data_IF_198253655966
#
_entry.id   IF_198253655966
#
_cell.length_a   1.000
_cell.length_b   1.000
_cell.length_c   1.000
_cell.angle_alpha   90.00
_cell.angle_beta   90.00
_cell.angle_gamma   90.00
#
_symmetry.space_group_name_H-M   'P 1'
#
loop_
_entity.id
_entity.type
_entity.pdbx_description
1 polymer ?
#
# COMPACT_ATOMS: atom_id res chain seq x y z
N UNK A 1 -58.58 -6.62 51.97
CA UNK A 1 -59.58 -6.57 50.44
C UNK A 1 -59.09 -5.29 50.09
N UNK A 2 -58.46 -5.62 49.04
CA UNK A 2 -58.65 -4.57 47.63
C UNK A 2 -56.75 -4.51 47.17
N UNK A 3 -56.15 -5.67 46.70
CA UNK A 3 -55.24 -5.30 45.15
C UNK A 3 -55.31 -3.89 44.46
N UNK A 4 -54.49 -3.48 43.80
CA UNK A 4 -54.25 -2.51 43.18
C UNK A 4 -52.95 -2.58 41.92
N UNK A 5 -52.75 -3.75 41.18
CA UNK A 5 -51.58 -3.85 40.21
C UNK A 5 -51.85 -2.54 39.41
N UNK A 6 -50.73 -2.51 39.70
CA UNK A 6 -49.97 -1.14 38.66
C UNK A 6 -49.02 -1.85 37.34
N UNK A 7 -50.35 -2.02 36.37
CA UNK A 7 -49.40 -1.82 34.91
C UNK A 7 -48.40 -1.17 34.31
N UNK A 8 -47.27 -1.34 34.21
CA UNK A 8 -46.26 -0.85 33.11
C UNK A 8 -46.98 -1.02 31.91
N UNK A 9 -46.88 -0.08 30.94
CA UNK A 9 -47.26 -0.18 29.39
C UNK A 9 -45.83 -0.06 29.06
N UNK A 10 -45.39 -1.22 28.71
CA UNK A 10 -43.79 -1.63 27.62
C UNK A 10 -44.02 -0.58 26.94
N UNK A 11 -43.92 0.74 26.40
CA UNK A 11 -43.74 1.25 25.01
C UNK A 11 -42.83 0.20 24.09
N UNK A 12 -43.32 0.01 23.23
CA UNK A 12 -42.73 -0.80 21.85
C UNK A 12 -41.89 0.57 21.24
N UNK A 13 -40.50 0.58 21.29
CA UNK A 13 -39.77 1.29 20.31
C UNK A 13 -40.04 1.35 18.85
N UNK A 14 -41.21 1.54 18.01
CA UNK A 14 -40.98 1.84 16.55
C UNK A 14 -39.89 2.08 16.76
N UNK A 15 -38.28 1.42 16.20
CA UNK A 15 -37.79 2.40 15.11
C UNK A 15 -38.81 2.73 13.92
N UNK A 16 -38.49 4.65 13.95
CA UNK A 16 -38.85 5.42 13.50
C UNK A 16 -37.39 4.81 11.84
N UNK A 17 -38.19 4.04 10.57
CA UNK A 17 -37.47 4.02 9.76
C UNK A 17 -37.49 5.33 9.11
N UNK A 18 -36.04 6.02 8.76
CA UNK A 18 -36.19 7.23 8.36
C UNK A 18 -36.95 6.91 6.85
N UNK A 19 -37.73 8.15 6.04
CA UNK A 19 -38.27 7.88 5.50
C UNK A 19 -37.07 7.74 3.91
N UNK A 20 -37.24 6.86 2.96
CA UNK A 20 -36.15 6.75 2.05
C UNK A 20 -36.17 8.12 0.94
N UNK A 21 -35.15 8.09 0.73
CA UNK A 21 -34.80 9.48 -0.50
C UNK A 21 -35.02 8.63 -1.57
N UNK A 22 -35.92 9.92 -2.36
CA UNK A 22 -36.01 9.86 -3.38
C UNK A 22 -34.90 9.93 -4.68
N UNK A 23 -34.30 10.58 -4.12
CA UNK A 23 -32.88 10.81 -5.17
C UNK A 23 -31.55 9.76 -4.72
N UNK A 24 -31.85 8.60 -5.83
CA UNK A 24 -30.71 7.73 -5.11
C UNK A 24 -29.04 8.29 -5.46
N UNK A 25 -28.24 7.96 -4.63
CA UNK A 25 -27.09 7.85 -4.83
C UNK A 25 -26.22 7.85 -5.77
N UNK A 26 -25.28 8.24 -6.77
CA UNK A 26 -25.15 7.45 -8.06
C UNK A 26 -24.10 6.39 -7.77
N UNK A 27 -24.51 5.39 -8.80
CA UNK A 27 -23.62 4.28 -9.07
C UNK A 27 -22.36 4.14 -9.77
N UNK A 28 -20.87 4.10 -9.23
CA UNK A 28 -20.43 4.77 -10.39
C UNK A 28 -19.71 2.92 -10.93
N UNK A 29 -19.97 1.99 -11.94
CA UNK A 29 -19.41 1.02 -12.89
C UNK A 29 -18.64 1.39 -13.86
N UNK A 30 -17.44 1.23 -13.57
CA UNK A 30 -15.90 0.83 -14.40
C UNK A 30 -16.39 0.40 -15.70
N UNK A 31 -15.92 1.10 -17.14
CA UNK A 31 -16.18 -0.05 -18.27
C UNK A 31 -14.71 -0.78 -18.27
N UNK A 32 -15.18 -1.95 -17.64
CA UNK A 32 -13.89 -3.02 -17.77
C UNK A 32 -14.37 -4.06 -17.56
N UNK A 33 -13.53 -5.29 -17.91
CA UNK A 33 -13.97 -6.60 -17.66
C UNK A 33 -13.64 -7.09 -16.45
N UNK A 34 -12.60 -6.25 -15.71
CA UNK A 34 -12.13 -6.99 -14.61
C UNK A 34 -12.57 -6.65 -13.19
N UNK A 35 -13.37 -6.56 -13.39
CA UNK A 35 -14.88 -6.38 -11.82
C UNK A 35 -14.41 -7.31 -10.72
N UNK A 36 -14.38 -6.62 -9.85
CA UNK A 36 -14.52 -7.64 -8.41
C UNK A 36 -16.17 -8.09 -8.51
N UNK A 37 -16.29 -9.25 -8.66
CA UNK A 37 -17.56 -9.50 -8.55
C UNK A 37 -18.72 -9.50 -7.14
N UNK A 38 -19.52 -8.56 -7.14
CA UNK A 38 -20.25 -8.07 -5.83
C UNK A 38 -18.94 -7.27 -4.95
N UNK A 39 -18.17 -6.48 -5.10
CA UNK A 39 -17.06 -5.63 -4.73
C UNK A 39 -17.69 -4.40 -4.59
N UNK A 40 -18.14 -3.79 -3.68
CA UNK A 40 -18.04 -1.80 -3.80
C UNK A 40 -17.72 -1.58 -3.03
N UNK A 41 -17.78 -0.06 -3.41
CA UNK A 41 -16.92 0.56 -1.94
C UNK A 41 -18.14 1.96 -1.76
N UNK A 42 -18.29 2.09 -0.96
CA UNK A 42 -19.73 2.86 -0.31
C UNK A 42 -18.78 4.10 0.47
N UNK A 43 -19.31 5.22 -0.11
CA UNK A 43 -18.48 6.49 0.32
C UNK A 43 -19.78 7.55 0.48
N UNK A 44 -19.15 8.07 1.74
CA UNK A 44 -19.91 9.10 2.66
C UNK A 44 -20.07 10.44 2.46
N UNK A 45 -20.85 11.54 2.92
CA UNK A 45 -20.94 12.93 2.69
C UNK A 45 -20.12 12.65 4.19
N UNK A 46 -19.39 14.00 3.89
CA UNK A 46 -18.56 14.40 5.45
C UNK A 46 -18.97 14.50 6.50
N UNK A 47 -20.07 14.38 7.04
CA UNK A 47 -20.99 14.65 7.86
C UNK A 47 -21.81 13.54 8.66
N UNK A 48 -21.54 12.10 7.70
CA UNK A 48 -22.28 10.97 7.83
C UNK A 48 -21.21 9.90 8.28
N UNK A 49 -21.86 9.37 9.44
CA UNK A 49 -20.68 8.23 9.63
C UNK A 49 -21.55 6.49 9.38
N UNK A 50 -20.59 5.67 9.69
CA UNK A 50 -21.52 4.24 9.42
C UNK A 50 -22.06 4.10 10.36
N UNK A 51 -21.95 4.74 11.60
CA UNK A 51 -23.14 4.14 12.52
C UNK A 51 -24.94 4.66 11.89
N UNK A 52 -23.98 6.17 11.22
CA UNK A 52 -25.13 7.00 10.77
C UNK A 52 -25.97 5.89 9.76
N UNK A 53 -24.95 5.17 8.92
CA UNK A 53 -25.97 4.91 7.71
C UNK A 53 -26.30 3.68 7.89
N UNK A 54 -25.77 2.45 9.01
CA UNK A 54 -26.68 1.61 9.58
C UNK A 54 -27.81 1.84 10.20
N UNK A 55 -28.28 3.06 11.19
CA UNK A 55 -29.63 3.69 11.48
C UNK A 55 -30.21 3.46 10.20
N UNK A 56 -29.84 4.45 9.18
CA UNK A 56 -30.47 4.85 8.13
C UNK A 56 -31.12 3.98 7.03
N UNK A 57 -30.46 2.52 7.20
CA UNK A 57 -30.42 1.61 6.28
C UNK A 57 -31.40 0.19 7.02
N UNK A 58 -31.38 0.76 7.91
CA UNK A 58 -32.54 0.01 9.11
C UNK A 58 -31.25 -1.59 9.53
N UNK A 59 -30.23 -2.17 9.19
CA UNK A 59 -29.24 -3.07 9.03
C UNK A 59 -28.32 -2.74 9.01
N UNK A 60 -26.91 -3.55 9.60
CA UNK A 60 -25.58 -3.69 9.51
C UNK A 60 -24.92 -4.42 8.38
N UNK A 61 -24.51 -3.74 7.20
CA UNK A 61 -24.35 -4.60 5.81
C UNK A 61 -23.26 -5.75 6.55
N UNK A 62 -22.69 -5.69 7.75
CA UNK A 62 -21.42 -6.46 7.89
C UNK A 62 -22.00 -7.63 7.78
N UNK A 63 -23.14 -8.38 8.35
CA UNK A 63 -23.87 -9.50 8.04
C UNK A 63 -24.19 -10.02 7.18
N UNK A 64 -23.82 -9.10 5.77
CA UNK A 64 -24.27 -10.19 4.36
C UNK A 64 -22.70 -9.87 3.43
N UNK A 65 -21.63 -9.13 4.03
CA UNK A 65 -20.48 -9.23 3.33
C UNK A 65 -19.57 -10.28 3.76
N UNK A 66 -18.92 -11.17 3.11
CA UNK A 66 -17.89 -11.48 2.96
C UNK A 66 -16.73 -11.09 2.93
N UNK A 67 -16.58 -9.92 3.03
CA UNK A 67 -15.39 -9.15 2.93
C UNK A 67 -15.89 -7.69 3.34
N UNK A 68 -15.17 -7.63 4.18
CA UNK A 68 -15.77 -5.98 4.95
C UNK A 68 -14.34 -5.40 5.28
N UNK A 69 -14.32 -3.84 5.07
CA UNK A 69 -13.34 -3.40 5.56
C UNK A 69 -13.47 -1.90 5.29
N UNK A 70 -13.14 -1.33 6.93
CA UNK A 70 -13.35 0.18 6.89
C UNK A 70 -12.77 0.83 6.13
N UNK A 71 -12.70 2.79 6.01
CA UNK A 71 -11.71 3.11 5.27
C UNK A 71 -12.29 4.45 5.87
N UNK A 72 -11.58 4.82 7.25
CA UNK A 72 -11.99 6.16 8.20
C UNK A 72 -11.73 7.04 7.57
N UNK A 73 -10.13 7.24 7.14
CA UNK A 73 -9.43 8.35 6.16
C UNK A 73 -10.16 9.03 4.69
N UNK A 74 -10.92 7.98 4.49
CA UNK A 74 -11.71 8.59 3.23
C UNK A 74 -12.96 8.07 3.69
N UNK A 75 -13.17 8.39 4.60
CA UNK A 75 -14.96 8.32 5.28
C UNK A 75 -15.95 7.45 4.09
N UNK A 76 -15.39 6.53 4.36
CA UNK A 76 -15.93 4.72 3.51
C UNK A 76 -15.66 3.63 4.01
N UNK A 77 -16.41 2.77 3.21
CA UNK A 77 -15.97 1.21 3.39
C UNK A 77 -16.10 0.33 2.36
N UNK A 78 -15.17 -0.63 1.85
CA UNK A 78 -15.38 -1.60 1.01
C UNK A 78 -16.09 -2.90 1.56
N UNK A 79 -16.77 -3.72 0.71
CA UNK A 79 -17.37 -4.88 1.05
C UNK A 79 -17.61 -5.59 -0.20
N UNK A 80 -17.72 -7.05 0.07
CA UNK A 80 -17.60 -7.94 -0.75
C UNK A 80 -19.09 -8.44 -0.04
N UNK A 81 -20.25 -8.48 -1.09
CA UNK A 81 -21.14 -9.12 -0.56
C UNK A 81 -21.33 -10.78 -0.78
N UNK A 82 -21.99 -11.25 -0.22
CA UNK A 82 -22.46 -13.37 -0.57
C UNK A 82 -23.19 -13.41 -1.94
N UNK A 83 -23.20 -14.01 -2.27
CA UNK A 83 -24.03 -14.04 -3.42
C UNK A 83 -25.66 -13.91 -3.42
N UNK A 84 -26.61 -13.42 -4.27
CA UNK A 84 -27.43 -13.14 -4.02
C UNK A 84 -28.41 -11.88 -3.17
N UNK A 85 -26.81 -10.94 -2.73
CA UNK A 85 -27.88 -10.24 -1.94
C UNK A 85 -27.60 -8.30 -2.94
N UNK A 86 -27.27 -8.35 -4.13
CA UNK A 86 -27.08 -7.65 -4.67
C UNK A 86 -28.19 -5.93 -4.76
N UNK A 87 -29.39 -6.57 -4.61
CA UNK A 87 -30.31 -5.85 -3.91
C UNK A 87 -30.01 -4.75 -2.77
N UNK A 88 -29.33 -5.24 -1.86
CA UNK A 88 -29.04 -4.22 -0.97
C UNK A 88 -28.37 -3.50 -1.50
N UNK A 89 -27.59 -2.97 -2.34
CA UNK A 89 -26.78 -1.72 -2.96
C UNK A 89 -28.08 -0.58 -3.70
N UNK A 90 -29.17 -1.44 -4.58
CA UNK A 90 -29.99 -0.44 -5.12
C UNK A 90 -31.12 -0.51 -4.47
N UNK A 91 -31.76 -0.91 -3.41
CA UNK A 91 -32.88 -1.10 -2.96
C UNK A 91 -32.72 -0.34 -1.59
N UNK A 92 -31.52 -0.15 -0.93
CA UNK A 92 -30.94 0.13 0.52
C UNK A 92 -30.17 0.81 0.35
N UNK A 93 -29.10 0.34 0.14
CA UNK A 93 -27.80 1.53 0.38
C UNK A 93 -27.86 3.04 -0.76
N UNK A 94 -28.22 2.65 -1.95
CA UNK A 94 -28.50 3.93 -2.51
C UNK A 94 -29.44 4.80 -1.84
N UNK A 95 -30.55 4.55 -1.21
CA UNK A 95 -31.13 5.34 -1.02
C UNK A 95 -30.49 6.46 0.63
N UNK A 96 -29.81 6.09 1.41
CA UNK A 96 -29.52 6.19 2.24
C UNK A 96 -28.68 7.65 1.98
N UNK A 97 -29.61 9.42 2.54
CA UNK A 97 -29.15 11.02 2.38
C UNK A 97 -27.60 11.01 2.64
N UNK A 98 -27.02 10.07 3.62
CA UNK A 98 -25.82 10.35 3.54
C UNK A 98 -24.66 9.77 2.42
N UNK A 99 -25.18 8.86 1.78
CA UNK A 99 -24.20 8.23 0.86
C UNK A 99 -23.40 9.48 -0.13
N UNK A 100 -22.68 9.54 -0.45
CA UNK A 100 -22.35 10.47 -1.39
C UNK A 100 -22.58 9.56 -2.54
N UNK A 101 -21.45 8.34 -3.02
CA UNK A 101 -21.56 7.28 -4.08
C UNK A 101 -21.08 6.04 -3.69
N UNK A 102 -21.57 5.10 -4.74
CA UNK A 102 -21.36 3.70 -4.56
C UNK A 102 -20.05 3.54 -6.05
N UNK A 103 -19.10 2.97 -5.93
CA UNK A 103 -18.52 2.59 -6.60
C UNK A 103 -18.01 0.93 -6.72
N UNK A 104 -17.82 0.61 -7.83
CA UNK A 104 -17.85 -1.17 -8.38
C UNK A 104 -16.41 -1.29 -7.94
N UNK A 105 -16.00 -2.04 -7.30
CA UNK A 105 -14.61 -2.46 -7.26
C UNK A 105 -13.84 -3.03 -8.33
N UNK A 106 -12.84 -3.00 -8.88
CA UNK A 106 -11.64 -3.41 -9.84
C UNK A 106 -10.58 -4.35 -9.36
N UNK A 107 -10.67 -5.31 -10.13
CA UNK A 107 -9.19 -5.97 -9.75
C UNK A 107 -8.12 -5.21 -10.30
N UNK A 108 -6.90 -5.77 -10.11
CA UNK A 108 -5.73 -5.17 -10.25
C UNK A 108 -4.94 -5.79 -12.09
N UNK A 109 -5.01 -5.43 -12.87
CA UNK A 109 -4.34 -5.38 -14.19
C UNK A 109 -3.33 -6.44 -13.96
N UNK A 110 -3.62 -7.86 -14.83
CA UNK A 110 -2.10 -8.22 -15.09
C UNK A 110 -1.24 -9.49 -13.55
N UNK A 111 -2.58 -9.60 -13.29
CA UNK A 111 -2.29 -10.23 -11.68
C UNK A 111 -2.28 -11.92 -11.95
N UNK A 112 -0.77 -12.40 -12.24
CA UNK A 112 -0.42 -14.16 -11.90
C UNK A 112 -0.42 -14.24 -10.25
N UNK A 113 -0.25 -15.35 -10.01
CA UNK A 113 -0.45 -15.43 -8.89
C UNK A 113 0.97 -16.55 -8.64
N UNK A 114 2.01 -16.26 -8.17
CA UNK A 114 3.41 -16.91 -8.27
C UNK A 114 3.49 -17.73 -7.05
N UNK A 115 4.24 -18.76 -7.07
CA UNK A 115 4.67 -19.76 -6.10
C UNK A 115 5.81 -20.39 -6.87
N UNK A 116 7.23 -19.76 -6.07
CA UNK A 116 8.90 -20.61 -5.80
C UNK A 116 9.99 -20.00 -5.01
N UNK A 117 10.42 -21.01 -4.48
CA UNK A 117 11.76 -21.56 -3.89
C UNK A 117 12.68 -20.89 -3.66
N UNK A 118 13.29 -20.86 -2.82
CA UNK A 118 14.90 -20.05 -2.01
C UNK A 118 16.27 -19.96 -2.86
N UNK A 119 16.11 -18.75 -2.06
CA UNK A 119 17.71 -18.14 -2.33
C UNK A 119 18.70 -18.40 -1.35
N UNK A 120 20.44 -18.46 -1.85
CA UNK A 120 21.30 -19.29 -0.86
C UNK A 120 21.59 -17.57 0.00
N UNK A 121 22.75 -18.41 1.08
CA UNK A 121 22.98 -17.34 2.23
C UNK A 121 24.12 -16.59 1.74
N UNK A 122 24.36 -15.03 2.58
CA UNK A 122 24.97 -14.51 2.43
C UNK A 122 26.06 -14.26 3.45
N UNK A 123 27.37 -13.82 3.56
CA UNK A 123 28.29 -14.11 4.97
C UNK A 123 28.73 -12.64 5.82
N UNK A 124 29.42 -12.80 6.67
CA UNK A 124 29.09 -11.85 7.82
C UNK A 124 30.22 -10.39 8.05
N UNK A 125 30.02 -9.80 9.00
CA UNK A 125 29.99 -8.18 8.79
C UNK A 125 31.51 -7.32 9.47
N UNK A 126 32.15 -5.94 9.24
CA UNK A 126 32.78 -5.75 10.40
C UNK A 126 32.47 -3.83 9.62
N UNK A 127 33.15 -2.86 10.85
CA UNK A 127 32.56 -1.37 11.30
C UNK A 127 32.04 -0.68 10.26
N UNK A 128 31.84 0.30 11.21
CA UNK A 128 30.66 1.69 11.04
C UNK A 128 31.60 2.97 10.19
N UNK A 129 31.30 3.46 9.15
CA UNK A 129 31.10 4.29 8.35
C UNK A 129 30.75 5.67 8.52
N UNK A 130 30.35 7.00 7.73
CA UNK A 130 29.90 8.51 7.25
C UNK A 130 29.94 7.83 5.85
N UNK A 131 28.42 8.71 5.63
CA UNK A 131 27.81 8.29 4.72
C UNK A 131 28.45 9.18 3.25
N UNK A 132 29.20 10.12 3.80
CA UNK A 132 30.20 10.83 2.63
C UNK A 132 31.52 10.64 2.10
N UNK A 133 31.81 9.45 2.48
CA UNK A 133 33.15 8.69 2.18
C UNK A 133 33.44 8.06 0.85
N UNK A 134 33.95 8.81 -0.39
CA UNK A 134 33.63 8.01 -1.63
C UNK A 134 34.24 6.36 -2.07
N UNK A 135 35.72 6.80 -1.57
CA UNK A 135 36.59 5.61 -1.29
C UNK A 135 36.22 4.18 -1.19
N UNK A 136 35.61 4.67 -0.07
CA UNK A 136 34.63 2.99 0.54
C UNK A 136 33.29 2.85 -0.21
N UNK A 137 33.02 3.45 -1.08
CA UNK A 137 31.67 3.36 -1.72
C UNK A 137 31.66 2.73 -3.14
N UNK A 138 33.12 2.96 -4.07
CA UNK A 138 32.71 2.33 -5.58
C UNK A 138 32.84 0.81 -5.09
N UNK A 139 32.71 0.44 -4.02
CA UNK A 139 33.05 -1.53 -4.06
C UNK A 139 31.61 -1.75 -3.78
N UNK A 140 30.41 -1.34 -4.12
CA UNK A 140 29.16 -2.11 -3.89
C UNK A 140 28.10 -2.15 -5.25
N UNK A 141 26.98 -2.48 -5.44
CA UNK A 141 26.13 -2.62 -6.53
C UNK A 141 26.45 -1.17 -7.23
N UNK A 142 26.61 -1.14 -8.31
CA UNK A 142 26.51 0.31 -9.01
C UNK A 142 24.86 1.20 -8.55
N UNK A 143 23.71 0.80 -8.37
CA UNK A 143 23.05 1.20 -8.46
C UNK A 143 22.85 1.80 -6.95
N UNK A 144 23.19 1.56 -5.99
CA UNK A 144 23.45 1.54 -4.59
C UNK A 144 24.33 3.00 -4.11
N UNK A 145 25.29 2.58 -5.03
CA UNK A 145 26.46 3.75 -5.29
C UNK A 145 25.52 5.15 -5.68
N UNK A 146 25.01 4.54 -6.77
CA UNK A 146 24.44 6.08 -7.51
C UNK A 146 23.43 6.68 -6.52
N UNK A 147 22.19 5.77 -6.08
CA UNK A 147 21.67 6.33 -4.93
C UNK A 147 21.93 6.90 -3.79
N UNK A 148 22.94 6.94 -3.10
CA UNK A 148 23.48 7.16 -1.86
C UNK A 148 24.74 8.52 -2.06
N UNK A 149 25.51 8.13 -3.64
CA UNK A 149 26.35 9.53 -4.18
C UNK A 149 25.57 11.02 -3.79
N UNK A 150 25.79 11.71 -3.32
CA UNK A 150 25.91 13.51 -3.80
C UNK A 150 26.16 13.89 -4.90
N UNK A 151 26.76 13.30 -5.78
CA UNK A 151 27.18 13.37 -7.42
C UNK A 151 27.28 12.55 -7.84
N UNK A 152 27.27 12.54 -9.17
CA UNK A 152 27.62 11.40 -10.05
C UNK A 152 28.56 11.10 -9.89
N UNK A 153 29.02 9.78 -10.49
CA UNK A 153 30.10 8.65 -10.90
C UNK A 153 30.23 8.14 -12.07
N UNK A 154 31.64 8.01 -12.84
CA UNK A 154 31.88 7.35 -14.04
C UNK A 154 31.86 5.62 -13.53
N UNK A 155 31.28 4.71 -14.20
CA UNK A 155 31.39 3.66 -13.63
C UNK A 155 32.02 2.79 -14.25
N UNK A 156 32.52 3.30 -15.70
CA UNK A 156 33.26 3.18 -16.55
C UNK A 156 32.46 1.44 -17.62
N UNK A 157 31.25 1.31 -17.31
CA UNK A 157 30.12 0.39 -17.78
C UNK A 157 30.26 -0.59 -17.01
N UNK A 158 31.12 -1.06 -15.53
CA UNK A 158 31.45 -1.70 -14.80
C UNK A 158 30.27 -2.34 -14.02
N UNK A 159 29.36 -3.41 -14.09
CA UNK A 159 28.03 -3.23 -13.23
C UNK A 159 28.39 -3.85 -12.02
N UNK A 160 29.56 -4.12 -11.83
CA UNK A 160 30.18 -4.59 -10.63
C UNK A 160 31.75 -4.04 -10.18
N UNK A 161 31.58 -2.45 -9.84
CA UNK A 161 32.78 -1.68 -9.35
C UNK A 161 33.61 -1.70 -8.63
N UNK A 162 33.70 -3.11 -8.18
CA UNK A 162 34.35 -3.95 -6.78
C UNK A 162 34.00 -5.06 -6.18
N UNK A 163 33.87 -6.23 -6.49
CA UNK A 163 33.69 -7.26 -6.25
C UNK A 163 33.81 -7.52 -4.87
N UNK A 164 34.67 -7.05 -4.12
CA UNK A 164 35.25 -6.47 -2.61
C UNK A 164 33.75 -5.86 -2.07
N UNK A 165 32.20 -6.90 -1.89
CA UNK A 165 31.55 -6.98 -0.96
C UNK A 165 31.31 -5.67 -0.15
N UNK A 166 29.91 -4.94 -0.74
CA UNK A 166 29.33 -4.16 0.11
C UNK A 166 28.93 -4.25 1.43
N UNK A 167 29.46 -5.44 1.77
CA UNK A 167 29.80 -6.02 3.25
C UNK A 167 30.78 -5.14 4.60
N UNK A 168 31.15 -3.77 4.27
CA UNK A 168 32.09 -3.25 5.01
C UNK A 168 31.91 -1.62 5.53
N UNK A 169 30.57 -1.20 5.42
CA UNK A 169 30.05 -0.13 5.70
C UNK A 169 28.16 0.48 6.11
N UNK A 170 28.42 0.63 7.46
CA UNK A 170 27.21 0.50 8.05
C UNK A 170 27.54 2.03 8.18
N UNK A 171 26.27 2.93 7.69
CA UNK A 171 26.04 4.26 8.02
C UNK A 171 25.55 4.92 9.05
N UNK A 172 26.33 5.95 9.75
CA UNK A 172 25.79 6.30 10.91
C UNK A 172 23.91 7.31 11.26
N UNK A 173 23.35 6.06 11.23
CA UNK A 173 21.46 6.01 11.62
C UNK A 173 21.04 6.57 10.78
N UNK A 174 21.18 6.12 9.29
CA UNK A 174 20.77 6.04 8.47
C UNK A 174 19.09 5.36 8.32
N UNK A 175 18.06 6.14 8.47
CA UNK A 175 16.69 5.75 8.42
C UNK A 175 16.35 5.20 9.88
N UNK A 176 16.96 5.67 10.87
CA UNK A 176 16.76 5.32 12.84
C UNK A 176 15.74 6.20 12.58
N UNK A 177 14.39 4.89 13.16
CA UNK A 177 13.46 5.83 13.82
C UNK A 177 12.23 5.66 12.41
N UNK A 178 12.58 5.28 11.20
CA UNK A 178 11.62 5.98 10.29
C UNK A 178 10.74 4.44 9.97
N UNK A 179 9.86 4.25 9.63
CA UNK A 179 9.12 3.31 9.05
C UNK A 179 8.58 3.45 7.87
N UNK A 180 8.98 2.51 6.71
CA UNK A 180 8.79 2.25 5.43
C UNK A 180 7.91 1.13 5.00
N UNK A 181 6.65 1.61 4.53
CA UNK A 181 5.60 0.76 4.11
C UNK A 181 6.24 0.48 2.41
N UNK A 182 6.33 -1.13 2.12
CA UNK A 182 6.56 -1.15 1.40
C UNK A 182 5.42 -1.77 0.48
N UNK A 183 4.72 -1.37 -0.37
CA UNK A 183 3.10 -1.62 -1.01
C UNK A 183 3.26 -2.62 -2.14
N UNK A 184 3.83 -3.92 -2.41
CA UNK A 184 4.09 -4.73 -3.20
C UNK A 184 4.16 -5.81 -3.34
N UNK A 185 4.46 -7.20 -3.62
CA UNK A 185 4.04 -8.41 -4.16
C UNK A 185 4.33 -9.48 -2.63
N UNK A 186 4.84 -8.97 -1.18
CA UNK A 186 5.38 -9.11 0.18
C UNK A 186 6.29 -8.60 0.35
N UNK A 187 7.07 -9.25 1.19
CA UNK A 187 8.47 -9.14 1.40
C UNK A 187 8.67 -10.58 2.55
N UNK A 188 9.30 -11.73 2.14
CA UNK A 188 9.91 -12.61 2.75
C UNK A 188 10.66 -12.15 4.03
N UNK A 189 9.75 -11.31 5.38
CA UNK A 189 10.64 -11.07 5.77
C UNK A 189 12.14 -11.48 7.32
N UNK A 190 11.69 -12.96 7.04
CA UNK A 190 12.60 -13.77 7.73
C UNK A 190 14.07 -13.73 6.57
N UNK A 191 13.84 -13.12 5.52
CA UNK A 191 14.75 -13.45 4.66
C UNK A 191 16.41 -13.08 5.70
N UNK A 192 17.88 -13.56 5.47
CA UNK A 192 18.61 -13.49 6.21
C UNK A 192 19.24 -11.79 5.87
N UNK A 193 19.14 -11.06 4.58
CA UNK A 193 19.20 -9.83 4.33
C UNK A 193 18.20 -8.75 5.10
N UNK A 194 17.52 -8.88 5.91
CA UNK A 194 16.90 -8.04 7.15
C UNK A 194 16.99 -8.66 8.37
N UNK A 195 17.77 -9.37 8.60
CA UNK A 195 18.58 -9.62 10.19
C UNK A 195 20.00 -8.71 10.38
N UNK A 196 19.45 -7.58 10.83
CA UNK A 196 20.74 -6.47 10.59
C UNK A 196 20.43 -5.78 12.27
N UNK A 197 22.31 -5.68 12.56
CA UNK A 197 22.40 -5.15 13.70
C UNK A 197 21.91 -6.22 14.92
N UNK A 198 21.96 -7.17 15.09
CA UNK A 198 21.08 -8.24 15.98
C UNK A 198 19.45 -8.27 16.10
N UNK A 199 18.87 -7.42 15.08
CA UNK A 199 17.36 -7.30 15.46
C UNK A 199 17.06 -7.89 13.78
N UNK A 200 15.75 -8.14 13.67
CA UNK A 200 14.77 -8.33 12.96
C UNK A 200 14.17 -6.64 12.40
N UNK A 201 14.71 -6.36 11.18
CA UNK A 201 14.10 -4.90 10.53
C UNK A 201 13.16 -4.96 9.46
N UNK A 202 12.35 -6.30 9.39
CA UNK A 202 11.53 -6.36 8.65
C UNK A 202 10.29 -7.16 9.74
N UNK A 203 9.51 -6.61 9.11
CA UNK A 203 7.55 -6.90 9.73
C UNK A 203 6.84 -7.27 8.77
N UNK A 204 6.03 -7.60 8.85
CA UNK A 204 4.59 -7.52 8.49
C UNK A 204 3.89 -6.58 9.07
N UNK A 205 2.93 -5.91 7.97
CA UNK A 205 1.92 -5.00 8.74
C UNK A 205 0.95 -5.81 9.59
N UNK A 206 0.29 -4.59 10.89
CA UNK A 206 -0.72 -5.10 11.66
C UNK A 206 -0.07 -6.18 12.46
N UNK A 207 1.24 -6.69 12.50
CA UNK A 207 1.88 -7.72 13.23
C UNK A 207 1.17 -8.88 12.26
N UNK A 208 0.91 -9.32 11.52
CA UNK A 208 0.87 -10.38 11.04
C UNK A 208 1.88 -11.53 10.91
N UNK A 209 1.70 -12.79 10.80
CA UNK A 209 2.60 -13.79 11.01
C UNK A 209 2.66 -14.03 9.21
N UNK A 210 3.56 -14.22 8.98
CA UNK A 210 4.06 -15.04 7.48
C UNK A 210 3.01 -15.59 6.87
N UNK A 211 2.43 -17.05 8.21
CA UNK A 211 1.25 -17.95 7.46
C UNK A 211 -0.14 -17.11 8.03
N UNK A 212 -0.32 -15.77 8.42
CA UNK A 212 -1.86 -14.97 7.99
C UNK A 212 -1.87 -14.59 6.45
N UNK A 213 -3.50 -14.87 6.08
CA UNK A 213 -3.25 -13.96 5.13
C UNK A 213 -3.62 -12.72 5.00
N UNK A 214 -3.45 -12.29 4.10
CA UNK A 214 -2.71 -10.68 3.79
C UNK A 214 -4.79 -10.26 3.58
N UNK A 215 -5.03 -9.13 4.11
CA UNK A 215 -6.21 -8.38 3.61
C UNK A 215 -6.77 -7.79 2.66
N UNK A 216 -5.28 -7.70 2.01
CA UNK A 216 -4.84 -6.52 0.93
C UNK A 216 -5.53 -7.76 -0.58
N UNK A 217 -5.05 -8.67 -0.64
CA UNK A 217 -5.53 -9.64 -1.96
C UNK A 217 -6.87 -10.79 -1.22
N UNK A 218 -6.74 -11.74 -2.71
CA UNK A 218 -7.85 -12.37 -2.80
C UNK A 218 -7.48 -13.46 -1.73
N UNK A 219 -8.65 -14.14 -1.25
CA UNK A 219 -8.85 -15.23 -0.40
C UNK A 219 -7.48 -16.11 -0.24
N UNK A 220 -7.61 -16.75 1.26
CA UNK A 220 -6.55 -17.73 0.90
C UNK A 220 -4.77 -17.30 0.75
N UNK A 221 -4.60 -16.38 0.66
CA UNK A 221 -3.18 -15.79 0.10
C UNK A 221 -2.31 -15.06 1.09
N UNK A 222 -1.26 -15.84 1.57
CA UNK A 222 -0.23 -15.23 2.89
C UNK A 222 0.81 -13.98 2.51
N UNK A 223 1.16 -13.52 3.76
CA UNK A 223 1.67 -12.81 3.83
C UNK A 223 3.18 -12.66 3.36
N UNK A 224 3.83 -13.83 2.96
CA UNK A 224 4.80 -14.10 2.56
C UNK A 224 5.28 -13.75 1.12
N UNK A 225 6.42 -13.31 0.60
CA UNK A 225 6.45 -12.93 -0.71
C UNK A 225 6.94 -14.34 -1.76
N UNK A 226 5.95 -14.56 -2.66
CA UNK A 226 6.19 -15.79 -3.22
C UNK A 226 6.76 -15.58 -4.43
N UNK A 227 6.68 -14.26 -5.09
CA UNK A 227 7.15 -13.72 -6.32
C UNK A 227 8.24 -12.98 -6.32
N UNK A 228 8.81 -12.37 -4.98
CA UNK A 228 10.41 -11.79 -4.89
C UNK A 228 10.58 -10.63 -4.91
N UNK A 229 9.61 -10.22 -6.10
CA UNK A 229 9.76 -8.17 -6.47
C UNK A 229 9.94 -7.51 -5.04
N UNK A 230 8.81 -7.35 -4.45
CA UNK A 230 9.08 -6.89 -3.28
C UNK A 230 10.35 -6.93 -2.04
N UNK A 231 10.41 -8.14 -2.21
CA UNK A 231 11.78 -8.92 -0.97
C UNK A 231 12.87 -8.18 -1.89
N UNK A 232 13.09 -8.04 -3.32
CA UNK A 232 14.04 -7.34 -3.71
C UNK A 232 14.28 -5.90 -3.64
N UNK A 233 12.68 -5.46 -4.30
CA UNK A 233 12.40 -4.23 -3.18
C UNK A 233 12.74 -3.03 -2.02
N UNK A 234 12.45 -4.23 -1.38
CA UNK A 234 13.01 -4.06 0.27
C UNK A 234 14.44 -3.85 0.31
N UNK A 235 14.86 -5.23 0.05
CA UNK A 235 16.61 -5.19 0.00
C UNK A 235 17.00 -4.11 -0.68
N UNK A 236 16.59 -2.76 -1.77
CA UNK A 236 17.31 -2.25 -2.34
C UNK A 236 17.08 -0.97 -1.51
N UNK A 237 15.98 -0.47 -0.45
CA UNK A 237 15.68 0.33 0.61
C UNK A 237 16.76 -0.03 1.38
N UNK A 238 16.54 -1.34 2.07
CA UNK A 238 17.08 -1.14 3.80
C UNK A 238 17.67 -3.06 3.55
N UNK A 239 19.29 -2.76 3.78
CA UNK A 239 19.28 -4.46 3.86
C UNK A 239 20.36 -4.63 5.13
N UNK A 240 20.68 -5.35 5.51
CA UNK A 240 22.46 -5.77 6.71
C UNK A 240 23.28 -5.06 5.61
N UNK A 241 23.38 -4.91 4.39
CA UNK A 241 24.51 -4.83 3.68
C UNK A 241 24.98 -3.67 3.49
N UNK A 242 24.39 -3.12 3.93
CA UNK A 242 24.39 -1.55 3.71
C UNK A 242 23.47 -0.83 2.33
N UNK A 243 21.66 -1.14 2.33
CA UNK A 243 20.96 -0.30 1.93
C UNK A 243 20.52 0.91 2.08
N UNK A 244 19.87 1.84 1.13
CA UNK A 244 19.79 3.23 1.56
C UNK A 244 19.64 3.59 2.71
N UNK A 245 19.13 3.02 3.29
CA UNK A 245 18.59 3.28 4.76
C UNK A 245 18.45 2.22 6.02
N UNK A 246 19.72 1.53 5.91
CA UNK A 246 19.73 0.66 6.80
C UNK A 246 19.50 0.15 8.28
N UNK A 247 19.28 1.12 8.61
CA UNK A 247 18.23 1.51 10.11
C UNK A 247 17.03 1.73 10.20
N UNK A 248 16.09 1.83 8.68
CA UNK A 248 14.40 1.62 8.78
C UNK A 248 14.01 0.63 9.43
N UNK A 249 12.65 0.62 9.39
CA UNK A 249 12.15 -0.34 9.81
C UNK A 249 10.97 -0.66 8.59
N UNK A 250 11.23 -1.66 8.16
CA UNK A 250 10.55 -2.20 6.77
C UNK A 250 9.16 -2.94 7.23
N UNK A 251 8.29 -2.35 6.77
CA UNK A 251 7.26 -2.92 6.65
C UNK A 251 6.04 -3.35 5.49
N UNK A 252 5.98 -4.64 5.54
CA UNK A 252 5.74 -5.41 4.66
C UNK A 252 3.82 -5.22 4.35
N UNK A 253 3.54 -4.23 3.21
CA UNK A 253 2.12 -3.96 3.02
C UNK A 253 1.76 -4.92 1.84
N UNK A 254 1.24 -6.50 1.59
CA UNK A 254 0.80 -6.90 0.72
C UNK A 254 -0.04 -7.20 -0.32
N UNK A 255 0.21 -6.60 -1.27
CA UNK A 255 -1.11 -5.56 -2.22
C UNK A 255 -1.06 -5.70 -4.06
N UNK A 256 0.00 -6.60 -4.20
CA UNK A 256 0.42 -6.76 -5.80
C UNK A 256 0.66 -8.10 -6.03
N UNK A 257 -0.03 -8.45 -7.29
CA UNK A 257 0.17 -9.96 -7.60
C UNK A 257 -0.58 -10.80 -7.02
N UNK A 258 -1.69 -10.86 -6.13
CA UNK A 258 -2.16 -11.18 -4.99
C UNK A 258 -3.51 -11.87 -4.96
N UNK A 259 -4.03 -11.60 -6.03
CA UNK A 259 -5.96 -11.57 -6.48
C UNK A 259 -6.57 -10.19 -5.36
N UNK A 260 -5.55 -8.67 -5.68
CA UNK A 260 -6.04 -7.80 -4.78
C UNK A 260 -6.90 -6.80 -5.95
N UNK A 261 -7.23 -5.88 -5.36
CA UNK A 261 -8.49 -4.84 -5.61
C UNK A 261 -7.51 -3.53 -5.87
N UNK A 262 -8.53 -2.45 -6.13
CA UNK A 262 -7.89 -1.18 -5.98
C UNK A 262 -8.57 -0.57 -4.66
N UNK A 263 -9.87 -0.93 -4.32
CA UNK A 263 -10.93 -0.60 -3.09
C UNK A 263 -9.59 -1.38 -2.11
N UNK A 264 -9.43 -2.52 -2.07
CA UNK A 264 -8.05 -3.16 -1.23
C UNK A 264 -6.66 -2.28 -0.99
N UNK A 265 -6.15 -1.63 -2.49
CA UNK A 265 -5.50 -1.00 -2.15
C UNK A 265 -5.26 0.54 -1.47
N UNK A 266 -6.49 1.07 -1.71
CA UNK A 266 -7.07 2.05 -1.04
C UNK A 266 -6.96 1.83 0.72
N UNK A 267 -7.87 0.45 0.87
CA UNK A 267 -7.69 0.35 2.14
C UNK A 267 -6.85 -0.11 2.91
N UNK A 268 -5.63 -0.42 2.27
CA UNK A 268 -3.98 0.10 2.78
C UNK A 268 -3.55 0.69 3.03
N UNK A 269 -3.96 2.25 2.14
CA UNK A 269 -3.35 3.10 2.88
C UNK A 269 -4.55 3.73 3.52
N UNK A 270 -5.22 3.71 3.97
CA UNK A 270 -6.27 4.08 4.76
C UNK A 270 -5.54 3.58 6.33
N UNK A 271 -5.17 2.39 6.72
CA UNK A 271 -4.70 1.29 7.51
C UNK A 271 -3.19 2.25 7.79
N UNK A 272 -2.58 2.51 6.83
CA UNK A 272 -1.43 3.24 6.88
C UNK A 272 -1.30 4.78 7.92
N UNK A 273 -2.46 5.26 6.98
CA UNK A 273 -2.52 6.67 7.55
C UNK A 273 -2.97 6.51 8.87
N UNK A 274 -4.05 5.44 9.85
CA UNK A 274 -4.58 5.21 10.80
C UNK A 274 -3.39 5.00 11.97
N UNK A 275 -2.53 4.09 11.27
CA UNK A 275 -1.66 3.41 12.15
C UNK A 275 -0.09 4.73 11.81
N UNK A 276 -0.18 5.73 11.22
CA UNK A 276 0.75 6.67 11.57
C UNK A 276 0.36 7.91 12.27
N UNK A 277 -1.09 8.14 11.90
CA UNK A 277 -1.35 8.91 13.10
C UNK A 277 -1.35 8.79 14.48
N UNK A 278 -2.01 7.55 14.57
CA UNK A 278 -1.86 6.42 16.27
C UNK A 278 -0.19 6.73 16.56
N UNK A 279 0.50 6.78 15.96
CA UNK A 279 2.09 6.82 16.12
C UNK A 279 2.02 8.47 16.66
N UNK A 280 1.84 9.37 15.70
CA UNK A 280 2.00 10.88 15.65
C UNK A 280 0.93 11.07 17.17
N UNK A 281 -0.32 10.57 17.85
CA UNK A 281 -0.53 11.03 18.54
C UNK A 281 -0.05 10.76 20.44
N UNK A 282 0.68 9.27 20.14
CA UNK A 282 1.67 8.67 20.82
C UNK A 282 2.89 8.00 20.34
N UNK A 283 3.92 9.04 20.22
CA UNK A 283 5.01 8.35 19.13
C UNK A 283 5.46 7.43 20.26
N UNK A 284 6.02 5.95 19.12
CA UNK A 284 6.99 5.06 19.55
C UNK A 284 8.27 5.98 20.04
N UNK A 285 8.98 5.45 21.26
CA UNK A 285 10.42 6.05 21.31
C UNK A 285 11.20 5.61 19.99
N UNK A 286 11.89 6.38 19.78
CA UNK A 286 12.54 7.17 18.97
C UNK A 286 12.24 6.79 17.09
N UNK A 287 10.65 7.07 17.28
CA UNK A 287 9.80 7.19 15.87
C UNK A 287 10.48 8.82 15.41
N UNK A 288 10.63 8.59 14.31
CA UNK A 288 10.84 9.73 13.49
C UNK A 288 9.50 10.27 11.97
N UNK A 289 8.94 9.19 11.78
CA UNK A 289 7.71 9.42 10.63
C UNK A 289 7.64 8.38 10.31
N UNK A 290 6.64 8.34 8.90
CA UNK A 290 6.62 6.79 8.12
C UNK A 290 6.72 7.74 6.92
N UNK A 291 7.17 6.77 5.66
CA UNK A 291 7.05 6.93 4.21
C UNK A 291 6.43 5.58 3.71
N UNK A 292 5.68 5.79 2.33
CA UNK A 292 5.37 5.10 2.01
C UNK A 292 5.91 4.55 0.36
N UNK A 293 6.59 2.98 0.24
CA UNK A 293 7.01 3.20 -1.16
C UNK A 293 6.42 1.90 -2.00
N UNK A 294 5.54 2.74 -3.14
CA UNK A 294 4.62 2.09 -4.24
C UNK A 294 5.55 1.50 -5.58
N UNK A 295 6.01 0.65 -5.28
CA UNK A 295 6.89 0.14 -6.68
C UNK A 295 6.36 -1.03 -7.19
N UNK A 296 4.87 -0.33 -7.60
CA UNK A 296 3.50 -0.99 -8.17
C UNK A 296 2.75 0.35 -9.65
N UNK A 297 2.12 -0.32 -10.40
CA UNK A 297 2.01 0.27 -11.43
C UNK A 297 0.58 0.45 -11.97
N UNK A 298 -0.28 1.06 -11.91
CA UNK A 298 -1.45 0.65 -12.41
C UNK A 298 -2.23 1.42 -14.01
N UNK A 299 -2.96 0.67 -15.01
CA UNK A 299 -3.22 2.00 -16.32
C UNK A 299 -4.72 1.88 -15.91
N UNK A 300 -5.10 1.66 -14.89
CA UNK A 300 -6.85 1.64 -14.83
C UNK A 300 -7.04 3.32 -14.85
N UNK A 301 -8.87 3.46 -14.70
CA UNK A 301 -9.34 4.55 -15.10
C UNK A 301 -10.20 4.93 -13.54
N UNK A 302 -10.43 3.98 -13.04
CA UNK A 302 -11.14 4.12 -11.63
C UNK A 302 -10.18 4.39 -10.03
N UNK A 303 -10.15 5.38 -9.97
CA UNK A 303 -8.79 5.59 -9.02
C UNK A 303 -8.93 6.68 -8.03
N UNK A 304 -10.11 7.38 -8.35
CA UNK A 304 -10.49 8.91 -7.26
C UNK A 304 -10.28 8.51 -5.70
N UNK A 305 -10.76 7.34 -5.48
CA UNK A 305 -10.15 7.02 -4.04
C UNK A 305 -9.43 7.10 -3.66
N UNK A 306 -8.58 6.34 -4.36
CA UNK A 306 -6.65 5.67 -4.29
C UNK A 306 -6.11 7.05 -4.31
N UNK A 307 -6.25 7.74 -4.75
CA UNK A 307 -5.95 9.17 -4.85
C UNK A 307 -5.88 10.09 -3.98
N UNK A 308 -7.58 9.83 -3.33
CA UNK A 308 -8.15 10.82 -2.13
C UNK A 308 -7.27 10.47 -0.85
N UNK A 309 -7.49 9.01 -0.63
CA UNK A 309 -6.59 8.79 0.38
C UNK A 309 -4.96 8.88 0.02
N UNK A 310 -4.13 8.82 -0.61
CA UNK A 310 -3.08 9.19 -0.85
C UNK A 310 -2.78 10.83 -0.82
N UNK A 311 -3.45 11.44 -1.04
CA UNK A 311 -3.58 12.93 -0.82
C UNK A 311 -3.45 12.98 0.61
N UNK A 312 -4.45 12.44 1.51
CA UNK A 312 -4.86 12.01 2.86
C UNK A 312 -2.83 11.73 3.73
N UNK A 313 -2.76 11.07 2.73
CA UNK A 313 -1.35 10.41 3.78
C UNK A 313 -0.35 11.64 4.00
N UNK A 314 0.30 12.22 2.15
CA UNK A 314 0.40 12.97 2.24
C UNK A 314 0.34 14.24 2.92
N UNK A 315 -0.67 14.49 3.63
CA UNK A 315 -0.97 15.74 4.19
C UNK A 315 -1.25 15.17 5.85
N UNK A 316 -0.98 13.83 6.24
CA UNK A 316 -0.73 13.55 7.48
C UNK A 316 0.72 13.81 7.96
N UNK A 317 1.46 13.60 6.50
CA UNK A 317 2.96 13.82 6.77
C UNK A 317 4.21 12.77 6.26
N UNK A 318 3.24 11.69 5.35
CA UNK A 318 3.68 10.81 4.58
C UNK A 318 4.09 11.04 3.48
N UNK A 319 5.06 10.78 3.27
CA UNK A 319 6.02 10.48 2.18
C UNK A 319 5.80 9.75 1.09
N UNK A 320 5.49 10.11 -0.27
CA UNK A 320 5.05 8.60 -1.10
C UNK A 320 6.37 8.95 -1.95
N UNK A 321 6.43 7.67 -2.50
CA UNK A 321 7.40 7.42 -3.67
C UNK A 321 6.73 6.14 -4.34
N UNK A 322 6.64 6.40 -6.06
CA UNK A 322 6.22 5.54 -6.65
C UNK A 322 6.69 5.59 -8.35
N UNK A 323 6.38 4.39 -8.56
CA UNK A 323 7.31 3.85 -10.07
C UNK A 323 6.31 5.17 -11.08
N UNK A 324 7.85 5.17 -11.64
CA UNK A 324 6.41 5.90 -13.27
C UNK A 324 5.71 5.29 -14.30
N UNK A 325 6.44 3.91 -14.49
CA UNK A 325 6.17 3.04 -15.21
C UNK A 325 7.05 2.27 -16.31
N UNK A 326 7.28 1.58 -16.94
CA UNK A 326 7.85 0.41 -17.22
C UNK A 326 7.61 0.50 -18.96
N UNK A 327 6.82 0.83 -19.56
CA UNK A 327 6.02 0.99 -21.20
C UNK A 327 6.68 1.97 -22.33
N UNK A 328 7.85 2.47 -21.48
CA UNK A 328 8.29 3.74 -22.54
C UNK A 328 7.48 4.21 -22.70
N UNK A 329 6.38 5.36 -22.25
CA UNK A 329 5.87 6.19 -22.79
C UNK A 329 5.57 7.47 -22.40
N UNK A 330 5.46 8.06 -23.13
CA UNK A 330 5.24 9.61 -22.43
C UNK A 330 4.20 9.79 -21.30
N UNK A 331 3.56 9.40 -20.75
CA UNK A 331 2.84 9.54 -19.66
C UNK A 331 3.35 8.30 -18.13
N UNK A 332 2.60 9.12 -17.09
CA UNK A 332 3.02 8.03 -15.81
C UNK A 332 2.23 7.61 -15.26
N UNK A 333 2.45 6.37 -14.58
CA UNK A 333 1.45 5.10 -14.04
C UNK A 333 0.64 5.35 -13.16
N UNK A 334 -0.49 4.91 -12.63
CA UNK A 334 -0.73 5.38 -11.09
C UNK A 334 0.10 4.08 -10.16
N UNK A 335 0.48 4.86 -8.88
CA UNK A 335 0.24 6.21 -8.30
C UNK A 335 0.99 7.14 -8.85
N UNK A 336 1.64 7.25 -9.06
CA UNK A 336 3.21 7.96 -9.87
C UNK A 336 2.60 9.61 -10.51
N UNK A 337 1.59 9.49 -11.35
CA UNK A 337 0.38 10.62 -11.94
C UNK A 337 0.06 11.10 -10.70
N UNK A 338 -0.20 10.65 -9.66
CA UNK A 338 -0.70 11.85 -8.48
C UNK A 338 0.50 13.06 -7.91
N UNK A 339 -0.19 13.91 -7.42
CA UNK A 339 0.66 15.37 -7.15
C UNK A 339 1.20 15.13 -6.31
N UNK A 340 -0.02 13.72 -5.02
CA UNK A 340 0.58 13.48 -3.48
C UNK A 340 2.33 12.75 -3.61
N UNK A 341 2.16 11.80 -4.86
CA UNK A 341 3.62 11.04 -4.90
C UNK A 341 4.54 11.73 -5.47
N UNK A 342 5.49 11.24 -5.46
CA UNK A 342 6.98 11.79 -6.26
C UNK A 342 7.20 10.51 -6.84
N UNK A 343 7.01 10.99 -8.11
CA UNK A 343 7.47 10.12 -9.46
C UNK A 343 8.78 9.68 -9.45
N UNK A 344 8.86 8.50 -9.82
CA UNK A 344 10.63 7.99 -9.82
C UNK A 344 10.62 7.27 -11.21
N UNK A 345 11.48 7.78 -12.47
CA UNK A 345 12.14 6.64 -12.93
C UNK A 345 12.89 6.18 -13.36
N UNK A 346 13.34 5.35 -14.28
CA UNK A 346 14.69 4.71 -13.83
C UNK A 346 15.89 5.08 -14.76
N UNK A 347 17.25 4.67 -14.34
CA UNK A 347 18.32 4.96 -15.27
C UNK A 347 18.79 3.62 -15.10
N UNK A 348 19.84 3.64 -16.22
CA UNK A 348 20.95 2.51 -16.20
C UNK A 348 22.17 3.37 -15.94
N UNK A 349 23.11 2.39 -16.05
CA UNK A 349 24.60 3.10 -14.88
C UNK A 349 25.19 3.79 -15.48
N UNK A 350 24.90 4.50 -16.80
CA UNK A 350 25.62 5.65 -17.61
C UNK A 350 24.53 7.17 -17.10
N UNK A 351 23.66 6.82 -16.49
CA UNK A 351 22.44 7.85 -15.96
C UNK A 351 21.67 8.11 -17.66
N UNK A 352 21.81 7.67 -18.45
CA UNK A 352 20.54 7.37 -19.17
C UNK A 352 19.41 6.74 -18.59
N UNK A 353 18.48 7.44 -19.65
CA UNK A 353 17.07 7.05 -19.10
C UNK A 353 16.96 5.00 -19.38
N UNK A 354 16.51 4.44 -19.11
CA UNK A 354 16.53 2.71 -18.29
C UNK A 354 15.63 2.49 -19.64
N UNK A 355 16.33 2.00 -20.93
CA UNK A 355 15.66 1.31 -21.80
C UNK A 355 16.14 -0.78 -21.67
N UNK A 356 14.82 -1.49 -21.74
CA UNK A 356 15.21 -3.02 -21.36
C UNK A 356 13.52 -3.78 -22.40
N UNK A 357 14.03 -4.85 -22.04
CA UNK A 357 13.23 -6.12 -22.91
C UNK A 357 13.62 -6.42 -24.26
N UNK A 358 13.13 -7.24 -24.35
CA UNK A 358 13.20 -8.31 -25.99
C UNK A 358 13.19 -7.31 -26.84
N UNK A 359 14.16 -6.88 -28.07
CA UNK A 359 13.97 -5.39 -28.90
C UNK A 359 13.54 -4.28 -28.42
N UNK A 360 14.06 -4.27 -26.81
CA UNK A 360 13.99 -2.38 -26.43
C UNK A 360 12.50 -1.71 -26.94
N UNK A 361 11.70 -2.64 -26.15
CA UNK A 361 10.06 -2.02 -26.21
C UNK A 361 9.79 -2.02 -24.73
N UNK A 362 10.49 -1.93 -23.87
CA UNK A 362 10.18 -1.82 -22.62
C UNK A 362 11.33 -0.19 -21.89
N UNK A 363 10.53 0.13 -20.85
CA UNK A 363 11.79 1.10 -20.57
C UNK A 363 11.04 1.97 -19.66
N UNK A 364 12.37 3.24 -18.98
CA UNK A 364 11.27 3.78 -18.12
C UNK A 364 10.18 4.69 -18.85
N UNK A 365 9.54 4.97 -18.53
CA UNK A 365 8.09 5.60 -18.72
C UNK A 365 9.02 7.20 -18.25
N UNK A 366 8.30 8.33 -18.84
CA UNK A 366 8.50 9.81 -19.05
C UNK A 366 7.37 10.40 -19.17
N UNK A 367 8.26 11.59 -18.47
CA UNK A 367 6.76 13.11 -19.19
C UNK A 367 7.16 14.00 -18.07
N UNK A 368 7.00 15.25 -18.49
CA UNK A 368 7.23 16.99 -17.90
C UNK A 368 6.67 16.99 -16.47
N UNK A 369 5.56 15.97 -15.69
CA UNK A 369 5.08 15.84 -14.37
C UNK A 369 6.66 15.06 -13.55
N UNK A 370 7.38 13.91 -14.28
CA UNK A 370 8.24 12.98 -13.72
C UNK A 370 8.72 13.69 -12.57
N UNK A 371 9.40 13.66 -11.29
CA UNK A 371 9.59 14.44 -10.47
C UNK A 371 11.49 14.00 -10.30
N UNK A 372 11.76 12.70 -10.36
CA UNK A 372 13.23 12.62 -10.44
C UNK A 372 13.42 11.54 -11.55
#
# INVERSE_FOLDING_TARGET
>A
MKLTSTFLFAASASALIAERSHALAPYLRPDSEHLVPEGYIVRFQPNHTLEDHFANIGFDVRQFASVFMEMPVSNAYLFELTESNNYIIHDFIRHDPGVLRIEHDEYLHDEQIFHREAAPPPPTYAEKVKRWINSLRSQGPWNQVMITLGKTNDFGGETNVGSSFFAQYSFVDSGAGVDVYVFDSGIKVEHESFKAFGRQIATHFKGKKTSDTSPYCGSGVVMDDLLGHGTHVAGIICNRDGGAVHKANLINVKVQKCGGSIGKVETAVNDVVTAHNNNKSKPPSEWKGSVINMSIGFTILNFQGLQDALNAANNAGIHIAAAAGNQRQDWLEIPARFASTFSVGAVDIDYNRWTGGYAGIRGSNYHKKLNI
#
